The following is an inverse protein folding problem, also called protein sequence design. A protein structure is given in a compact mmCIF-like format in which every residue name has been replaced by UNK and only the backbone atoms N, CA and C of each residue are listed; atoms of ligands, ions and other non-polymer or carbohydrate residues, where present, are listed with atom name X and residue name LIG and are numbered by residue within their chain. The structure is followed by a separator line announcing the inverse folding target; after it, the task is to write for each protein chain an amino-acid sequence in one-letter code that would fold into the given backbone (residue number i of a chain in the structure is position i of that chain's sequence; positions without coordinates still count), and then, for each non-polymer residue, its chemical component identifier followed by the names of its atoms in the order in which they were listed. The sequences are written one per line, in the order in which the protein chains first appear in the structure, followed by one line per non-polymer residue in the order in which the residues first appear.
data_IF_984487191655
#
_entry.id   IF_984487191655
#
_cell.length_a   1.000
_cell.length_b   1.000
_cell.length_c   1.000
_cell.angle_alpha   90.00
_cell.angle_beta   90.00
_cell.angle_gamma   90.00
#
_symmetry.space_group_name_H-M   'P 1'
#
loop_
_entity.id
_entity.type
_entity.pdbx_description
1 polymer ?
#
# COMPACT_ATOMS: atom_id res chain seq x y z
N UNK A 1 -28.05 69.47 5.81
CA UNK A 1 -26.93 68.42 5.68
C UNK A 1 -27.08 67.23 5.56
N UNK A 2 -27.42 66.27 4.63
CA UNK A 2 -27.86 65.15 4.00
C UNK A 2 -26.91 64.15 3.61
N UNK A 3 -26.31 63.44 4.85
CA UNK A 3 -25.30 62.30 5.20
C UNK A 3 -25.60 61.08 4.17
N UNK A 4 -25.51 61.21 2.95
CA UNK A 4 -25.65 60.29 1.94
C UNK A 4 -24.80 58.97 2.83
N UNK A 5 -25.15 57.84 3.06
CA UNK A 5 -24.46 56.49 3.07
C UNK A 5 -24.43 55.78 2.00
N UNK A 6 -23.06 55.44 1.37
CA UNK A 6 -22.72 54.76 0.22
C UNK A 6 -22.74 53.58 0.84
N UNK A 7 -23.29 52.57 0.43
CA UNK A 7 -23.49 51.34 0.94
C UNK A 7 -22.69 50.37 -0.52
N UNK A 8 -21.05 49.78 -0.32
CA UNK A 8 -20.42 49.21 -0.95
C UNK A 8 -20.83 47.61 -1.05
N UNK A 9 -21.51 46.98 -1.92
CA UNK A 9 -21.88 45.48 -1.33
C UNK A 9 -20.69 44.69 -1.88
N UNK A 10 -20.35 44.22 -0.67
CA UNK A 10 -19.39 43.39 -0.53
C UNK A 10 -19.29 42.09 -1.36
N UNK A 11 -18.60 42.06 -2.88
CA UNK A 11 -18.91 40.82 -3.66
C UNK A 11 -17.69 39.81 -2.97
N UNK A 12 -17.84 39.01 -2.53
CA UNK A 12 -17.75 38.05 -2.01
C UNK A 12 -17.18 36.96 -2.90
N UNK A 13 -16.08 37.00 -4.23
CA UNK A 13 -16.01 35.84 -4.93
C UNK A 13 -15.52 34.68 -4.11
N UNK A 14 -16.65 33.68 -4.50
CA UNK A 14 -16.15 32.26 -3.77
C UNK A 14 -14.95 31.88 -4.89
N UNK A 15 -13.89 31.98 -4.79
CA UNK A 15 -13.03 31.29 -5.30
C UNK A 15 -13.24 29.70 -5.03
N UNK A 16 -13.82 29.26 -6.13
CA UNK A 16 -13.70 27.55 -5.74
C UNK A 16 -12.21 27.20 -6.19
N UNK A 17 -11.84 26.80 -5.25
CA UNK A 17 -9.80 26.22 -5.11
C UNK A 17 -10.64 24.95 -6.24
N UNK A 18 -10.74 24.73 -7.51
CA UNK A 18 -10.56 23.67 -7.98
C UNK A 18 -9.41 22.82 -7.36
N UNK A 19 -9.20 21.72 -7.17
CA UNK A 19 -8.22 21.17 -7.01
C UNK A 19 -7.36 21.08 -8.67
N UNK A 20 -6.18 20.95 -8.42
CA UNK A 20 -5.48 21.42 -9.99
C UNK A 20 -5.44 19.96 -10.48
N UNK A 21 -6.34 19.41 -11.51
CA UNK A 21 -6.64 18.46 -12.36
C UNK A 21 -5.04 17.56 -13.01
N UNK A 22 -4.84 16.77 -12.69
CA UNK A 22 -3.84 15.96 -12.97
C UNK A 22 -4.14 15.36 -14.69
N UNK A 23 -3.54 16.22 -15.56
CA UNK A 23 -3.61 15.55 -17.15
C UNK A 23 -2.56 14.83 -17.26
N UNK A 24 -3.15 13.85 -17.92
CA UNK A 24 -1.67 12.49 -18.59
C UNK A 24 -2.35 12.41 -19.93
N UNK A 25 -1.55 11.60 -20.57
CA UNK A 25 -2.22 10.86 -21.93
C UNK A 25 -1.68 9.64 -21.66
N UNK A 26 -2.03 8.33 -21.68
CA UNK A 26 -1.78 7.13 -21.86
C UNK A 26 -2.24 6.13 -23.69
N UNK A 27 -1.37 5.22 -23.39
CA UNK A 27 -1.37 4.46 -24.74
C UNK A 27 -0.44 3.10 -24.32
N UNK A 28 -0.95 1.63 -24.99
CA UNK A 28 0.26 0.85 -25.39
C UNK A 28 1.30 0.46 -26.35
N UNK A 29 2.21 0.17 -26.44
CA UNK A 29 3.24 -0.67 -27.08
C UNK A 29 2.73 -1.85 -27.81
N UNK A 30 2.76 -1.64 -28.64
CA UNK A 30 3.02 -3.19 -29.50
C UNK A 30 3.06 -4.66 -28.58
N UNK A 31 4.21 -4.30 -27.54
CA UNK A 31 4.63 -5.58 -26.89
C UNK A 31 3.74 -5.59 -25.64
N UNK A 32 2.63 -4.70 -25.72
CA UNK A 32 1.39 -4.74 -24.65
C UNK A 32 1.99 -3.83 -23.04
N UNK A 33 3.24 -3.11 -23.27
CA UNK A 33 3.65 -2.38 -22.13
C UNK A 33 2.58 -0.92 -22.29
N UNK A 34 1.86 -0.79 -20.86
CA UNK A 34 0.90 0.62 -20.98
C UNK A 34 1.83 1.23 -20.23
N UNK A 35 1.62 2.27 -21.19
CA UNK A 35 2.43 3.86 -20.54
C UNK A 35 1.51 5.22 -20.69
N UNK A 36 2.50 5.75 -19.70
CA UNK A 36 1.31 6.69 -18.83
C UNK A 36 2.07 8.15 -18.51
N UNK A 37 2.08 9.23 -19.16
CA UNK A 37 2.57 10.41 -19.25
C UNK A 37 1.69 11.46 -18.31
N UNK A 38 2.63 12.41 -17.87
CA UNK A 38 2.11 13.36 -16.96
C UNK A 38 3.15 14.20 -17.14
N UNK A 39 2.86 15.78 -17.76
CA UNK A 39 3.54 16.83 -18.10
C UNK A 39 3.31 17.55 -17.62
N UNK A 40 4.33 18.11 -16.23
CA UNK A 40 4.33 19.29 -15.40
C UNK A 40 5.95 19.97 -15.22
N UNK A 41 5.54 21.06 -16.24
CA UNK A 41 7.42 22.17 -16.31
C UNK A 41 7.06 23.25 -15.28
N UNK A 42 6.52 22.79 -14.19
CA UNK A 42 6.12 23.38 -12.90
C UNK A 42 7.59 23.54 -12.12
N UNK A 43 8.05 22.25 -12.13
CA UNK A 43 9.97 21.94 -11.58
C UNK A 43 10.73 21.47 -12.73
N UNK A 44 11.79 21.53 -12.47
CA UNK A 44 12.65 20.35 -13.73
C UNK A 44 13.30 19.49 -12.71
N UNK A 45 12.25 19.04 -12.65
CA UNK A 45 12.23 16.99 -12.45
C UNK A 45 11.15 16.43 -13.11
N UNK A 46 11.92 15.05 -13.19
CA UNK A 46 11.03 13.88 -13.82
C UNK A 46 11.43 12.61 -12.81
N UNK A 47 10.24 12.20 -13.07
CA UNK A 47 10.35 10.51 -12.23
C UNK A 47 9.78 9.63 -13.42
N UNK A 48 10.56 8.38 -13.52
CA UNK A 48 10.35 7.38 -14.34
C UNK A 48 10.25 6.48 -13.70
N UNK A 49 9.00 5.50 -13.58
CA UNK A 49 8.45 4.39 -12.57
C UNK A 49 7.96 2.79 -13.39
N UNK A 50 8.39 1.54 -13.05
CA UNK A 50 7.99 0.63 -13.41
C UNK A 50 6.92 0.02 -12.52
N UNK A 51 5.60 -0.14 -12.47
CA UNK A 51 4.91 -1.03 -11.81
C UNK A 51 4.07 -2.42 -12.26
N UNK A 52 5.56 -3.32 -11.87
CA UNK A 52 4.86 -4.84 -12.09
C UNK A 52 3.29 -5.26 -11.21
N UNK A 53 2.14 -5.86 -12.60
CA UNK A 53 1.27 -6.60 -11.39
C UNK A 53 1.69 -7.66 -11.26
N UNK A 54 2.76 -8.12 -9.75
CA UNK A 54 2.72 -8.94 -9.53
C UNK A 54 3.40 -8.95 -7.61
N UNK A 55 3.17 -9.65 -7.14
CA UNK A 55 3.33 -9.21 -5.47
C UNK A 55 3.18 -10.82 -5.30
N UNK A 56 2.95 -10.62 -3.83
CA UNK A 56 3.66 -11.64 -2.65
C UNK A 56 2.43 -12.74 -3.37
N UNK A 57 0.74 -12.44 -3.59
CA UNK A 57 0.02 -13.41 -3.88
C UNK A 57 0.12 -14.34 -5.22
N UNK A 58 0.48 -13.82 -6.09
CA UNK A 58 0.99 -14.48 -7.02
C UNK A 58 2.17 -15.88 -7.00
N UNK A 59 2.63 -15.98 -5.65
CA UNK A 59 3.63 -16.69 -5.31
C UNK A 59 3.36 -18.17 -5.70
N UNK A 60 4.26 -19.51 -5.64
CA UNK A 60 3.81 -20.70 -5.00
C UNK A 60 3.75 -20.94 -3.45
N UNK A 61 3.00 -21.59 -3.01
CA UNK A 61 2.61 -21.59 -1.32
C UNK A 61 3.99 -22.28 -0.67
N UNK A 62 4.54 -23.18 -1.57
CA UNK A 62 6.28 -23.74 -1.02
C UNK A 62 7.44 -22.81 -1.68
N UNK A 63 6.90 -21.39 -2.21
CA UNK A 63 7.90 -20.61 -2.12
C UNK A 63 7.75 -19.26 -2.45
N UNK A 64 7.67 -19.16 -1.12
CA UNK A 64 6.62 -17.62 -0.75
C UNK A 64 8.48 -16.59 -0.22
N UNK A 65 7.82 -15.34 -0.75
CA UNK A 65 8.95 -14.70 -1.09
C UNK A 65 9.77 -14.25 -2.17
N UNK A 66 9.13 -14.67 -2.90
CA UNK A 66 10.28 -14.14 -4.27
C UNK A 66 9.92 -12.71 -4.46
N UNK A 67 8.43 -12.40 -4.88
CA UNK A 67 8.52 -10.56 -5.03
C UNK A 67 8.72 -9.69 -4.72
N UNK A 68 9.22 -10.05 -3.22
CA UNK A 68 9.99 -8.90 -2.35
C UNK A 68 11.52 -9.24 -2.67
N UNK A 69 11.94 -10.82 -2.98
CA UNK A 69 13.20 -10.64 -2.94
C UNK A 69 13.83 -10.01 -4.54
N UNK A 70 12.80 -10.06 -5.97
CA UNK A 70 13.32 -9.42 -6.95
C UNK A 70 12.93 -8.06 -6.42
N UNK A 71 12.50 -7.53 -5.65
CA UNK A 71 12.57 -6.05 -5.32
C UNK A 71 14.24 -5.62 -5.13
N UNK A 72 14.61 -6.56 -4.51
CA UNK A 72 16.07 -6.36 -4.41
C UNK A 72 17.15 -7.09 -5.43
N UNK A 73 16.83 -7.80 -5.93
CA UNK A 73 17.03 -8.89 -7.48
C UNK A 73 17.86 -7.90 -8.23
N UNK A 74 16.69 -7.20 -8.42
CA UNK A 74 16.53 -6.24 -9.81
C UNK A 74 17.11 -5.21 -10.00
N UNK A 75 18.20 -5.04 -8.34
CA UNK A 75 19.05 -3.84 -8.63
C UNK A 75 20.50 -4.84 -8.55
N UNK A 76 20.58 -5.88 -8.56
CA UNK A 76 22.04 -6.34 -8.80
C UNK A 76 22.77 -6.55 -9.87
N UNK A 77 22.62 -5.73 -10.97
CA UNK A 77 22.57 -5.44 -12.32
C UNK A 77 22.16 -5.92 -13.63
N UNK A 78 22.22 -5.59 -14.54
CA UNK A 78 22.18 -5.60 -15.64
C UNK A 78 23.25 -6.04 -16.97
N UNK A 79 23.15 -6.70 -17.86
CA UNK A 79 23.75 -6.55 -19.13
C UNK A 79 24.71 -5.97 -19.44
N UNK A 80 24.32 -4.58 -19.16
CA UNK A 80 24.67 -3.22 -19.79
C UNK A 80 25.47 -2.25 -18.09
N UNK A 81 24.66 -2.91 -16.57
CA UNK A 81 25.24 -2.25 -15.59
C UNK A 81 25.88 -2.74 -14.87
N UNK A 82 27.10 -2.80 -14.28
CA UNK A 82 27.73 -4.07 -13.56
C UNK A 82 26.88 -4.13 -12.19
N UNK A 83 27.44 -5.07 -10.89
CA UNK A 83 26.74 -5.08 -9.65
C UNK A 83 27.32 -3.97 -8.67
N UNK A 84 26.45 -3.27 -8.09
CA UNK A 84 26.12 -2.57 -7.29
C UNK A 84 26.90 -1.31 -7.87
N UNK A 85 26.70 -1.07 -9.41
CA UNK A 85 26.72 0.67 -9.85
C UNK A 85 25.44 1.37 -10.07
N UNK A 86 24.20 0.72 -9.90
CA UNK A 86 22.97 1.09 -10.33
C UNK A 86 23.11 2.78 -9.10
N UNK A 87 22.72 2.03 -7.51
CA UNK A 87 23.15 3.43 -7.22
C UNK A 87 23.96 4.56 -7.47
N UNK A 88 25.16 4.15 -7.58
CA UNK A 88 26.18 5.13 -7.83
C UNK A 88 26.06 5.66 -9.50
N UNK A 89 25.06 5.40 -10.29
CA UNK A 89 24.64 5.92 -11.70
C UNK A 89 23.62 6.88 -11.53
N UNK A 90 22.29 6.53 -10.19
CA UNK A 90 21.39 7.31 -10.43
C UNK A 90 21.61 8.21 -8.96
N UNK A 91 22.58 8.35 -8.32
CA UNK A 91 23.12 9.43 -7.24
C UNK A 91 23.93 10.34 -8.00
N UNK A 92 24.95 9.91 -8.69
CA UNK A 92 26.08 10.81 -9.87
C UNK A 92 25.21 11.49 -10.67
N UNK A 93 24.03 11.82 -10.97
CA UNK A 93 23.43 12.34 -11.90
C UNK A 93 22.49 13.10 -11.02
N UNK A 94 22.40 13.25 -9.51
CA UNK A 94 21.29 14.02 -8.48
C UNK A 94 20.39 13.53 -8.66
N UNK A 95 20.30 11.77 -9.18
CA UNK A 95 18.79 11.55 -9.27
C UNK A 95 18.43 10.76 -7.50
N UNK A 96 17.18 10.24 -6.82
CA UNK A 96 17.36 9.14 -5.92
C UNK A 96 16.18 8.02 -6.61
N UNK A 97 16.25 6.96 -6.52
CA UNK A 97 15.58 6.14 -6.70
C UNK A 97 15.18 4.60 -5.41
N UNK A 98 13.75 4.41 -5.77
CA UNK A 98 13.57 3.10 -4.64
C UNK A 98 12.18 2.02 -4.88
N UNK A 99 12.39 0.80 -4.24
CA UNK A 99 11.31 0.47 -5.24
C UNK A 99 10.65 -0.16 -3.72
N UNK A 100 9.75 -0.74 -3.64
CA UNK A 100 8.65 -1.05 -2.96
C UNK A 100 7.71 -2.70 -3.39
N UNK A 101 7.03 -3.30 -2.56
CA UNK A 101 6.46 -4.80 -3.04
C UNK A 101 5.06 -5.08 -1.94
N UNK A 102 4.15 -5.24 -2.66
CA UNK A 102 3.00 -5.28 -1.49
C UNK A 102 2.36 -7.05 -2.06
N UNK A 103 1.26 -7.39 -1.52
CA UNK A 103 0.59 -8.65 -1.99
C UNK A 103 0.55 -8.43 -3.47
N UNK A 104 0.01 -7.27 -3.86
CA UNK A 104 -0.42 -7.39 -5.56
C UNK A 104 0.42 -7.06 -6.85
N UNK A 105 1.62 -5.96 -6.24
CA UNK A 105 2.72 -5.29 -7.50
C UNK A 105 3.43 -4.77 -6.69
N UNK A 106 4.74 -5.12 -7.53
CA UNK A 106 6.03 -4.73 -7.23
C UNK A 106 6.37 -3.09 -7.90
N UNK A 107 6.66 -2.23 -7.47
CA UNK A 107 7.06 -0.87 -7.93
C UNK A 107 8.49 -0.39 -7.92
N UNK A 108 9.34 -0.15 -8.82
CA UNK A 108 10.46 0.58 -9.70
C UNK A 108 10.11 2.18 -9.41
N UNK A 109 10.67 3.54 -8.91
CA UNK A 109 11.31 4.17 -9.99
C UNK A 109 12.05 5.45 -9.53
N UNK A 110 12.60 5.88 -10.24
CA UNK A 110 13.95 7.10 -9.87
C UNK A 110 13.16 8.44 -10.15
N UNK A 111 13.69 9.14 -9.55
CA UNK A 111 13.26 10.66 -9.63
C UNK A 111 14.44 11.42 -9.63
N UNK A 112 14.88 12.12 -11.15
CA UNK A 112 15.89 12.92 -11.54
C UNK A 112 15.79 14.54 -11.69
N UNK A 113 16.91 15.09 -11.90
CA UNK A 113 16.23 16.57 -12.67
C UNK A 113 16.09 16.24 -13.92
N UNK A 114 15.21 16.77 -15.20
CA UNK A 114 14.76 16.32 -15.93
C UNK A 114 15.74 16.33 -17.14
N UNK A 115 16.77 16.59 -17.08
CA UNK A 115 18.36 17.16 -18.40
C UNK A 115 18.32 15.32 -18.51
N UNK A 116 18.26 14.20 -17.24
CA UNK A 116 18.20 12.80 -17.12
C UNK A 116 17.00 11.91 -17.45
N UNK A 117 16.14 12.42 -18.00
CA UNK A 117 14.82 11.51 -18.62
C UNK A 117 15.27 10.21 -19.22
N UNK A 118 16.01 10.56 -20.10
CA UNK A 118 16.73 9.14 -21.11
C UNK A 118 17.48 8.35 -20.29
N UNK A 119 18.24 8.66 -19.06
CA UNK A 119 18.82 7.44 -18.76
C UNK A 119 17.69 7.13 -17.60
N UNK A 120 16.84 7.32 -17.12
CA UNK A 120 15.53 7.23 -16.41
C UNK A 120 15.27 6.20 -17.17
N UNK A 121 14.58 6.00 -18.50
CA UNK A 121 14.18 5.42 -19.04
C UNK A 121 14.95 4.24 -19.51
N UNK A 122 16.51 4.59 -19.92
CA UNK A 122 17.52 3.74 -20.29
C UNK A 122 17.38 2.48 -18.48
N UNK A 123 17.92 2.98 -17.39
CA UNK A 123 17.79 1.80 -16.72
C UNK A 123 17.01 1.33 -16.30
N UNK A 124 15.49 1.47 -16.66
CA UNK A 124 13.95 0.93 -16.45
C UNK A 124 14.17 0.17 -17.77
N UNK A 125 14.42 0.02 -18.86
CA UNK A 125 14.16 -0.67 -19.72
C UNK A 125 15.55 -1.89 -20.06
N UNK A 126 16.49 -1.29 -19.52
CA UNK A 126 17.87 -2.15 -19.15
C UNK A 126 16.87 -3.37 -17.78
N UNK A 127 16.23 -2.72 -16.76
CA UNK A 127 15.96 -3.42 -15.75
C UNK A 127 15.11 -4.74 -16.04
N UNK A 128 14.06 -4.26 -17.33
CA UNK A 128 13.05 -5.36 -18.10
C UNK A 128 13.40 -5.85 -18.90
N UNK A 129 14.63 -5.92 -19.60
CA UNK A 129 14.94 -6.41 -20.95
C UNK A 129 16.21 -7.31 -20.46
N UNK A 130 17.35 -6.83 -19.77
CA UNK A 130 18.29 -7.20 -19.20
C UNK A 130 18.85 -7.87 -17.65
N UNK A 131 17.89 -8.06 -17.03
CA UNK A 131 18.02 -8.66 -16.12
C UNK A 131 19.45 -9.63 -15.43
N UNK A 132 20.51 -9.07 -14.89
CA UNK A 132 21.30 -10.44 -14.48
C UNK A 132 20.68 -11.23 -13.01
N UNK A 133 20.31 -12.65 -13.33
CA UNK A 133 19.75 -13.12 -12.68
C UNK A 133 20.48 -14.81 -12.54
N UNK A 134 21.89 -14.69 -11.72
CA UNK A 134 22.59 -15.43 -11.19
C UNK A 134 22.99 -16.03 -10.16
N UNK A 135 23.99 -17.13 -9.42
CA UNK A 135 23.80 -17.52 -8.14
C UNK A 135 24.46 -16.29 -6.91
N UNK A 136 25.69 -15.54 -7.76
CA UNK A 136 25.99 -14.43 -6.89
C UNK A 136 25.63 -13.26 -6.21
N UNK A 137 24.13 -12.79 -7.44
CA UNK A 137 23.01 -11.92 -6.83
C UNK A 137 22.03 -12.59 -6.11
N UNK A 138 21.71 -14.13 -6.07
CA UNK A 138 20.94 -14.88 -5.43
C UNK A 138 21.33 -14.98 -3.83
N UNK A 139 22.57 -15.49 -3.81
CA UNK A 139 23.45 -15.54 -2.72
C UNK A 139 23.47 -14.31 -1.81
N UNK A 140 24.03 -13.64 -2.50
CA UNK A 140 24.10 -12.26 -1.94
C UNK A 140 22.54 -11.50 -1.43
N UNK A 141 21.54 -11.53 -2.27
CA UNK A 141 20.69 -10.58 -2.33
C UNK A 141 19.47 -11.44 -0.47
N UNK A 142 19.74 -12.96 -0.89
CA UNK A 142 19.79 -13.83 0.03
C UNK A 142 19.85 -13.47 1.26
N UNK A 143 21.51 -13.39 1.72
CA UNK A 143 21.99 -12.76 3.04
C UNK A 143 20.79 -11.13 3.46
N UNK A 144 20.49 -10.47 2.94
CA UNK A 144 20.29 -8.96 2.56
C UNK A 144 19.24 -9.22 2.62
N UNK A 145 17.96 -10.03 2.46
CA UNK A 145 16.37 -10.43 2.74
C UNK A 145 16.32 -10.73 4.31
N UNK A 146 17.36 -12.20 4.65
CA UNK A 146 17.76 -12.63 5.94
C UNK A 146 17.66 -11.49 6.82
N UNK A 147 18.73 -10.64 7.06
CA UNK A 147 18.88 -9.71 7.88
C UNK A 147 17.80 -9.00 7.73
N UNK A 148 16.96 -8.22 6.69
CA UNK A 148 15.80 -7.84 7.07
C UNK A 148 14.59 -8.02 7.78
N UNK A 149 14.75 -9.25 7.22
CA UNK A 149 13.60 -10.18 7.96
C UNK A 149 13.93 -10.35 9.64
N UNK A 150 15.24 -10.26 10.27
CA UNK A 150 15.26 -10.49 11.08
C UNK A 150 15.42 -9.04 11.86
N UNK A 151 15.68 -7.89 11.71
CA UNK A 151 15.09 -6.82 11.60
C UNK A 151 13.89 -6.35 11.79
N UNK A 152 13.05 -6.38 10.71
CA UNK A 152 11.95 -6.15 10.59
C UNK A 152 10.50 -7.34 11.05
N UNK A 153 10.92 -8.50 11.53
CA UNK A 153 10.01 -9.01 11.90
C UNK A 153 10.33 -9.89 13.05
N UNK A 154 11.49 -10.66 12.93
CA UNK A 154 12.11 -12.18 14.26
C UNK A 154 12.14 -11.07 15.20
N UNK A 155 13.24 -9.79 15.12
CA UNK A 155 13.42 -8.85 16.76
C UNK A 155 12.85 -7.94 16.74
N UNK A 156 11.98 -7.27 15.69
CA UNK A 156 11.42 -6.56 16.28
C UNK A 156 9.88 -6.58 16.83
N UNK A 157 9.92 -5.36 18.20
CA UNK A 157 8.62 -5.39 18.80
C UNK A 157 7.51 -5.59 18.26
N UNK A 158 6.43 -7.12 18.19
CA UNK A 158 4.99 -6.99 17.80
C UNK A 158 5.24 -7.63 16.08
N UNK A 159 6.64 -7.58 15.73
CA UNK A 159 7.00 -7.70 14.69
C UNK A 159 6.49 -8.77 13.62
N UNK A 160 5.72 -9.94 14.29
CA UNK A 160 4.69 -11.18 14.16
C UNK A 160 3.22 -11.14 13.64
N UNK A 161 3.02 -9.65 14.11
CA UNK A 161 1.52 -9.62 14.47
C UNK A 161 0.93 -10.24 12.55
N UNK A 162 1.22 -9.74 11.78
CA UNK A 162 0.91 -9.80 10.45
C UNK A 162 0.31 -11.04 10.08
N UNK A 163 1.66 -12.16 10.23
CA UNK A 163 2.14 -13.69 9.98
C UNK A 163 0.64 -13.84 10.95
N UNK A 164 0.93 -13.95 11.88
CA UNK A 164 -0.26 -14.64 13.11
C UNK A 164 -1.86 -13.88 12.90
N UNK A 165 -2.25 -12.48 11.99
CA UNK A 165 -2.97 -12.11 11.70
C UNK A 165 -3.82 -12.94 10.59
N UNK A 166 -2.95 -12.54 9.33
CA UNK A 166 -3.43 -12.60 8.21
C UNK A 166 -3.57 -14.44 8.19
N UNK A 167 -2.42 -15.49 8.57
CA UNK A 167 -2.57 -16.79 8.07
C UNK A 167 -3.65 -17.38 8.48
N UNK A 168 -4.65 -16.57 9.59
CA UNK A 168 -5.76 -16.88 10.25
C UNK A 168 -7.03 -16.46 9.56
N UNK A 169 -6.76 -15.00 9.26
CA UNK A 169 -7.88 -14.39 8.04
C UNK A 169 -8.33 -15.86 6.94
N UNK A 170 -6.97 -15.56 5.87
CA UNK A 170 -7.02 -16.27 5.18
C UNK A 170 -6.42 -17.57 5.27
N UNK A 171 -7.36 -18.20 4.65
CA UNK A 171 -6.92 -19.74 4.80
C UNK A 171 -6.69 -20.71 3.34
N UNK A 172 -7.27 -19.98 2.25
CA UNK A 172 -6.91 -20.47 1.16
C UNK A 172 -6.34 -19.71 0.00
N UNK A 173 -6.62 -18.35 0.68
CA UNK A 173 -6.07 -17.26 -0.19
C UNK A 173 -4.74 -16.85 -0.04
N UNK A 174 -3.89 -16.39 -1.34
CA UNK A 174 -2.62 -15.87 -1.01
C UNK A 174 -2.27 -15.15 0.42
N UNK A 175 -3.01 -14.30 0.17
CA UNK A 175 -2.52 -13.31 1.33
C UNK A 175 -2.38 -13.86 2.67
N UNK A 176 -2.47 -14.74 3.11
CA UNK A 176 -2.32 -15.59 3.76
C UNK A 176 -0.43 -15.85 4.47
N UNK A 177 0.36 -15.53 3.49
CA UNK A 177 1.93 -15.15 3.76
C UNK A 177 2.11 -13.54 4.20
N UNK A 178 3.10 -13.23 4.03
CA UNK A 178 3.70 -11.55 4.21
C UNK A 178 4.75 -11.46 3.10
N UNK A 179 4.73 -10.50 2.45
CA UNK A 179 5.77 -9.87 1.48
C UNK A 179 7.04 -10.84 1.85
N UNK A 180 7.35 -10.89 3.05
CA UNK A 180 8.99 -10.99 3.09
C UNK A 180 8.95 -12.69 3.06
N UNK A 181 7.97 -13.69 3.07
CA UNK A 181 8.01 -14.84 3.09
C UNK A 181 8.85 -15.79 3.75
N UNK A 182 9.10 -16.81 3.41
CA UNK A 182 9.52 -17.98 4.53
C UNK A 182 11.18 -18.23 4.05
N UNK A 183 12.22 -17.58 5.16
CA UNK A 183 13.39 -17.63 4.83
C UNK A 183 13.47 -19.50 4.45
N UNK A 184 13.18 -20.52 4.98
CA UNK A 184 13.35 -21.74 4.44
C UNK A 184 12.82 -21.74 2.75
N UNK A 185 11.66 -20.93 2.47
CA UNK A 185 11.51 -21.20 1.05
C UNK A 185 12.78 -20.70 0.15
N UNK A 186 13.30 -19.64 0.66
CA UNK A 186 13.78 -18.69 -0.06
C UNK A 186 15.11 -20.06 0.08
N UNK A 187 15.69 -20.02 1.04
CA UNK A 187 16.88 -20.54 0.91
C UNK A 187 16.74 -22.20 0.09
N UNK A 188 15.83 -22.75 -0.01
CA UNK A 188 15.94 -23.89 -0.59
C UNK A 188 15.40 -23.57 -2.56
N UNK A 189 15.21 -22.78 -2.39
CA UNK A 189 14.42 -22.24 -3.42
C UNK A 189 15.73 -22.37 -4.53
N UNK A 190 15.40 -23.17 -6.01
CA UNK A 190 16.78 -22.93 -7.17
C UNK A 190 17.04 -21.97 -7.96
N UNK A 191 18.10 -21.64 -8.59
CA UNK A 191 18.32 -20.80 -9.62
C UNK A 191 17.42 -20.57 -10.24
N UNK A 192 16.91 -21.75 -10.70
CA UNK A 192 15.77 -21.91 -11.82
C UNK A 192 14.25 -21.43 -11.88
N UNK A 193 14.40 -21.37 -10.36
CA UNK A 193 13.02 -20.92 -9.49
C UNK A 193 13.12 -19.46 -10.20
N UNK A 194 13.75 -18.80 -9.89
CA UNK A 194 14.05 -16.89 -9.51
C UNK A 194 14.08 -16.86 -11.03
N UNK A 195 14.36 -17.75 -11.75
CA UNK A 195 14.24 -17.25 -13.44
C UNK A 195 13.03 -17.20 -13.99
N UNK A 196 12.37 -18.67 -13.71
CA UNK A 196 10.76 -19.07 -13.85
C UNK A 196 9.91 -17.76 -13.74
N UNK A 197 10.09 -17.55 -12.55
CA UNK A 197 9.13 -16.15 -12.02
C UNK A 197 9.59 -15.20 -12.45
N UNK A 198 10.77 -14.97 -12.85
CA UNK A 198 11.05 -13.43 -13.47
C UNK A 198 10.44 -13.06 -15.05
N UNK A 199 10.79 -14.78 -15.56
CA UNK A 199 10.24 -14.80 -16.82
C UNK A 199 9.01 -14.51 -16.94
N UNK A 200 8.14 -15.06 -16.28
CA UNK A 200 6.54 -15.34 -16.28
C UNK A 200 5.88 -14.12 -15.84
N UNK A 201 6.67 -12.86 -15.02
CA UNK A 201 5.65 -11.87 -13.98
C UNK A 201 6.40 -10.26 -14.69
N UNK A 202 7.99 -10.75 -14.92
CA UNK A 202 8.59 -9.27 -15.00
C UNK A 202 8.51 -9.11 -16.64
N UNK A 203 7.67 -8.68 -17.49
CA UNK A 203 7.25 -8.56 -18.13
C UNK A 203 6.32 -7.41 -19.23
N UNK A 204 6.20 -7.27 -20.09
CA UNK A 204 5.95 -5.55 -20.47
C UNK A 204 4.15 -6.07 -20.66
N UNK A 205 3.62 -6.56 -21.14
CA UNK A 205 2.52 -6.78 -20.76
C UNK A 205 2.01 -7.55 -19.14
N UNK A 206 3.04 -7.07 -18.60
CA UNK A 206 2.84 -7.17 -17.01
C UNK A 206 3.09 -5.75 -16.48
N UNK A 207 3.32 -4.85 -17.07
CA UNK A 207 4.23 -3.97 -16.61
C UNK A 207 3.26 -2.14 -17.28
N UNK A 208 3.47 -1.81 -16.00
CA UNK A 208 2.77 -0.10 -16.29
C UNK A 208 4.06 0.37 -16.68
N UNK A 209 4.32 1.33 -17.51
CA UNK A 209 5.64 2.49 -17.63
C UNK A 209 4.97 3.99 -17.20
N UNK A 210 4.94 4.50 -16.09
CA UNK A 210 4.63 5.98 -15.55
C UNK A 210 6.05 7.08 -15.89
N UNK A 211 5.60 7.86 -16.62
CA UNK A 211 6.60 9.27 -16.62
C UNK A 211 6.30 10.27 -16.28
N UNK A 212 6.36 10.88 -15.30
CA UNK A 212 5.51 12.58 -14.90
C UNK A 212 6.90 13.57 -14.64
N UNK A 213 6.83 14.34 -15.13
CA UNK A 213 7.63 15.77 -14.82
C UNK A 213 7.55 16.68 -15.91
N UNK A 214 8.75 17.40 -15.89
CA UNK A 214 9.22 18.29 -16.97
C UNK A 214 9.49 17.42 -18.10
N UNK A 215 8.73 16.89 -19.19
CA UNK A 215 8.66 16.19 -19.67
C UNK A 215 8.11 16.83 -21.02
N UNK A 216 8.81 16.87 -22.33
CA UNK A 216 8.26 17.20 -24.05
C UNK A 216 7.54 15.34 -24.00
N UNK A 217 6.20 15.79 -24.62
CA UNK A 217 5.25 14.32 -24.84
C UNK A 217 5.45 13.09 -25.98
N UNK A 218 5.92 14.79 -27.03
CA UNK A 218 6.70 13.60 -28.54
C UNK A 218 7.31 13.21 -28.17
N UNK A 219 8.70 14.22 -28.19
CA UNK A 219 10.29 13.66 -27.68
C UNK A 219 10.16 11.74 -26.57
N UNK A 220 9.37 11.92 -25.31
CA UNK A 220 9.40 10.99 -24.55
C UNK A 220 8.76 9.63 -25.05
N UNK A 221 7.42 9.57 -26.11
CA UNK A 221 7.15 8.92 -26.94
C UNK A 221 7.86 8.37 -27.53
N UNK A 222 8.77 8.85 -28.46
CA UNK A 222 9.65 8.54 -29.41
C UNK A 222 10.99 7.50 -28.22
N UNK A 223 11.30 8.18 -27.14
CA UNK A 223 12.23 7.70 -26.78
C UNK A 223 11.81 6.02 -25.94
N UNK A 224 10.91 6.10 -25.40
CA UNK A 224 9.91 5.10 -24.62
C UNK A 224 9.80 4.03 -26.30
N UNK A 225 9.91 4.52 -27.42
CA UNK A 225 9.51 3.58 -28.33
C UNK A 225 10.85 2.96 -28.66
N UNK A 226 11.95 3.97 -28.42
CA UNK A 226 13.54 2.95 -28.57
C UNK A 226 13.89 2.32 -27.92
N UNK A 227 13.70 2.41 -26.66
CA UNK A 227 13.94 1.57 -25.35
C UNK A 227 13.21 0.72 -25.07
N UNK A 228 11.70 0.92 -24.99
CA UNK A 228 10.97 -0.54 -24.30
C UNK A 228 10.47 -0.54 -25.90
N UNK A 229 10.32 -0.78 -26.55
CA UNK A 229 9.86 -1.69 -27.87
C UNK A 229 10.16 -2.77 -28.50
N UNK A 230 11.67 -2.58 -28.42
CA UNK A 230 12.82 -4.07 -28.46
C UNK A 230 12.44 -4.78 -27.39
N UNK A 231 11.80 -4.61 -26.35
CA UNK A 231 11.55 -5.86 -25.64
C UNK A 231 9.98 -6.79 -26.03
N UNK A 232 10.40 -8.00 -25.78
CA UNK A 232 9.75 -9.15 -26.14
C UNK A 232 8.53 -9.31 -25.22
N UNK A 233 7.53 -8.99 -25.90
CA UNK A 233 5.86 -9.89 -25.21
C UNK A 233 5.90 -10.67 -24.22
N UNK A 234 5.74 -10.75 -23.18
CA UNK A 234 5.63 -12.62 -22.42
C UNK A 234 4.15 -13.23 -22.70
N UNK A 235 4.32 -14.02 -22.03
CA UNK A 235 2.66 -14.96 -22.13
C UNK A 235 1.79 -14.56 -21.53
N UNK A 236 0.90 -14.79 -21.39
CA UNK A 236 -0.53 -14.74 -20.94
C UNK A 236 0.34 -14.89 -19.40
N UNK A 237 -0.58 -14.25 -18.63
CA UNK A 237 -0.35 -14.70 -17.18
C UNK A 237 -2.01 -14.87 -16.48
N UNK A 238 -1.93 -16.14 -16.15
CA UNK A 238 -2.91 -16.74 -15.62
C UNK A 238 -3.03 -16.80 -14.14
N UNK A 239 -4.25 -16.07 -13.64
CA UNK A 239 -4.46 -15.63 -12.28
C UNK A 239 -5.65 -16.61 -11.52
N UNK A 240 -5.23 -16.52 -10.73
CA UNK A 240 -6.36 -18.22 -9.65
C UNK A 240 -7.08 -17.25 -8.83
N UNK A 241 -8.59 -17.52 -8.87
CA UNK A 241 -9.39 -16.84 -7.67
C UNK A 241 -9.70 -17.60 -6.70
N UNK A 242 -9.97 -17.14 -5.27
CA UNK A 242 -9.68 -18.01 -4.56
C UNK A 242 -11.24 -17.27 -3.28
N UNK A 243 -12.18 -18.23 -3.47
CA UNK A 243 -13.15 -17.63 -2.32
C UNK A 243 -12.66 -18.22 -0.78
N UNK A 244 -12.89 -17.63 0.13
CA UNK A 244 -12.67 -17.75 1.40
C UNK A 244 -14.22 -18.03 1.78
N UNK A 245 -13.89 -18.97 2.84
CA UNK A 245 -14.71 -19.69 3.54
C UNK A 245 -16.03 -18.55 4.81
N UNK A 246 -16.99 -18.04 5.03
CA UNK A 246 -16.86 -17.51 6.34
C UNK A 246 -16.40 -17.60 7.49
N UNK A 247 -15.46 -16.27 8.15
CA UNK A 247 -15.64 -17.27 9.52
C UNK A 247 -17.03 -17.19 10.73
N UNK A 248 -16.87 -18.70 11.23
CA UNK A 248 -17.85 -18.93 12.11
C UNK A 248 -17.18 -18.85 13.73
N UNK A 249 -17.90 -17.51 14.24
CA UNK A 249 -17.70 -17.35 15.57
C UNK A 249 -15.56 -16.43 15.31
N UNK A 250 -15.59 -15.79 16.76
CA UNK A 250 -14.36 -16.10 16.71
C UNK A 250 -13.51 -16.16 16.95
N UNK A 251 -12.29 -16.46 16.07
CA UNK A 251 -11.45 -17.61 16.33
C UNK A 251 -9.93 -16.63 17.24
N UNK A 252 -9.64 -17.53 18.08
CA UNK A 252 -9.13 -17.03 19.45
C UNK A 252 -7.58 -17.46 19.20
N UNK A 253 -6.19 -16.61 19.14
CA UNK A 253 -5.46 -16.97 18.71
C UNK A 253 -4.74 -16.31 20.31
N UNK A 254 -3.31 -16.96 20.63
CA UNK A 254 -1.95 -16.54 21.47
C UNK A 254 -1.11 -16.84 20.37
N UNK A 255 0.06 -15.49 20.51
CA UNK A 255 1.12 -15.42 20.27
C UNK A 255 2.21 -14.87 21.64
N UNK A 256 3.07 -15.53 21.80
CA UNK A 256 4.11 -14.89 23.06
C UNK A 256 5.45 -14.50 22.35
N UNK A 257 5.84 -13.15 22.42
CA UNK A 257 6.98 -12.80 21.83
C UNK A 257 7.91 -12.53 23.20
N UNK A 258 9.05 -12.84 23.08
CA UNK A 258 9.77 -12.27 23.83
C UNK A 258 10.75 -10.93 23.59
N UNK A 259 10.41 -9.81 22.30
CA UNK A 259 11.22 -8.60 21.53
C UNK A 259 9.87 -7.63 22.73
N UNK A 260 8.73 -8.25 23.26
CA UNK A 260 7.62 -7.10 24.30
C UNK A 260 7.64 -7.36 25.46
N UNK A 261 7.33 -5.96 26.03
CA UNK A 261 6.88 -6.51 27.51
C UNK A 261 5.17 -6.32 27.94
N UNK A 262 4.77 -5.27 26.56
CA UNK A 262 3.71 -4.80 27.08
C UNK A 262 2.59 -6.20 26.25
N UNK A 263 1.56 -6.43 26.84
CA UNK A 263 0.55 -7.56 25.74
C UNK A 263 -0.22 -6.29 24.59
N UNK A 264 -0.59 -6.78 23.70
CA UNK A 264 -1.67 -6.58 22.99
C UNK A 264 -2.71 -7.09 22.65
N UNK A 265 -4.00 -6.64 22.00
CA UNK A 265 -4.97 -7.17 21.75
C UNK A 265 -4.99 -6.44 20.09
N UNK A 266 -5.03 -7.57 19.23
CA UNK A 266 -5.73 -7.14 17.80
C UNK A 266 -6.54 -8.09 17.56
N UNK A 267 -8.10 -6.89 16.90
CA UNK A 267 -9.09 -7.63 16.24
C UNK A 267 -8.92 -7.47 14.96
N UNK A 268 -9.45 -8.60 14.10
CA UNK A 268 -9.07 -8.67 12.63
C UNK A 268 -10.49 -8.97 11.99
N UNK A 269 -10.47 -8.79 11.02
CA UNK A 269 -12.14 -8.61 10.40
C UNK A 269 -11.29 -8.62 8.68
N UNK A 270 -12.10 -9.57 8.27
CA UNK A 270 -11.70 -9.63 6.48
C UNK A 270 -13.14 -8.84 6.09
N UNK A 271 -12.77 -8.12 4.94
CA UNK A 271 -12.95 -7.02 4.24
C UNK A 271 -13.15 -7.05 2.88
N UNK A 272 -13.94 -6.18 2.34
CA UNK A 272 -13.97 -6.38 0.48
C UNK A 272 -12.41 -5.96 -0.13
N UNK A 273 -12.26 -6.54 -1.38
CA UNK A 273 -11.37 -5.77 -2.22
C UNK A 273 -11.16 -4.31 -2.40
N UNK A 274 -10.54 -4.06 -2.55
CA UNK A 274 -10.03 -2.51 -2.72
C UNK A 274 -10.78 -1.45 -3.47
N UNK A 275 -11.23 -2.45 -5.03
CA UNK A 275 -12.55 -1.27 -5.98
C UNK A 275 -13.19 -1.42 -5.33
N UNK A 276 -13.91 -2.37 -4.14
CA UNK A 276 -15.16 -2.06 -3.81
C UNK A 276 -15.21 -0.83 -2.78
N UNK A 277 -16.67 -0.26 -3.46
CA UNK A 277 -17.20 0.93 -2.39
C UNK A 277 -17.04 0.61 -0.69
N UNK A 278 -17.42 -0.58 -0.24
CA UNK A 278 -17.33 -0.40 1.01
C UNK A 278 -15.82 -0.38 1.76
N UNK A 279 -14.64 -0.36 1.08
CA UNK A 279 -13.21 -0.86 1.48
C UNK A 279 -12.71 0.89 1.77
N UNK A 280 -13.12 2.07 0.96
CA UNK A 280 -13.41 3.42 1.34
C UNK A 280 -14.17 3.50 2.59
N UNK A 281 -15.19 3.46 2.29
CA UNK A 281 -16.14 3.47 3.60
C UNK A 281 -15.39 2.61 5.17
N UNK A 282 -14.74 1.65 4.98
CA UNK A 282 -13.76 1.16 5.87
C UNK A 282 -12.68 2.04 6.79
N UNK A 283 -11.88 2.58 5.87
CA UNK A 283 -11.36 3.87 5.64
C UNK A 283 -11.63 4.57 6.50
N UNK A 284 -13.01 4.98 6.17
CA UNK A 284 -13.42 6.41 7.21
C UNK A 284 -13.40 5.59 8.63
N UNK A 285 -14.25 4.56 8.92
CA UNK A 285 -14.27 4.16 10.03
C UNK A 285 -13.36 3.96 11.03
N UNK A 286 -11.97 3.49 9.84
CA UNK A 286 -10.53 3.64 10.47
C UNK A 286 -10.38 5.14 11.29
N UNK A 287 -10.50 5.77 10.29
CA UNK A 287 -9.71 7.42 10.78
C UNK A 287 -11.37 7.63 11.78
N UNK A 288 -11.96 7.71 12.04
CA UNK A 288 -13.41 7.43 13.16
C UNK A 288 -12.72 7.13 14.29
N UNK A 289 -12.01 6.16 14.54
CA UNK A 289 -12.32 4.83 15.42
C UNK A 289 -10.64 5.34 15.95
N UNK A 290 -9.74 5.87 15.28
CA UNK A 290 -8.42 6.12 16.01
C UNK A 290 -7.28 6.91 15.45
N UNK A 291 -7.58 7.65 14.29
CA UNK A 291 -6.85 8.84 14.09
C UNK A 291 -7.20 9.87 14.40
N UNK A 292 -5.90 10.61 15.23
CA UNK A 292 -5.41 11.68 16.23
C UNK A 292 -6.39 11.32 17.41
N UNK A 293 -5.92 12.56 18.21
CA UNK A 293 -6.40 12.43 19.77
C UNK A 293 -8.07 12.59 19.98
N UNK A 294 -8.59 13.12 18.95
CA UNK A 294 -10.44 13.26 19.05
C UNK A 294 -10.92 12.06 18.12
N UNK A 295 -10.12 11.32 17.74
CA UNK A 295 -10.91 9.92 17.36
C UNK A 295 -11.12 9.27 19.17
N UNK A 296 -12.48 8.24 18.66
CA UNK A 296 -13.21 7.87 19.80
C UNK A 296 -12.58 6.97 20.35
N UNK A 297 -12.25 6.31 19.93
CA UNK A 297 -11.15 5.00 20.90
C UNK A 297 -9.69 5.49 21.42
N UNK A 298 -9.08 6.81 20.57
CA UNK A 298 -8.20 7.35 21.77
C UNK A 298 -8.46 8.24 22.55
N UNK A 299 -9.37 9.10 22.67
CA UNK A 299 -10.47 9.90 23.72
C UNK A 299 -10.74 9.16 24.86
N UNK A 300 -11.72 7.47 24.47
CA UNK A 300 -12.12 6.67 25.53
C UNK A 300 -11.08 6.44 26.17
N UNK A 301 -10.31 5.30 25.62
CA UNK A 301 -9.37 4.61 26.18
C UNK A 301 -7.87 5.26 27.14
N UNK A 302 -7.31 6.14 25.49
CA UNK A 302 -6.04 6.81 26.38
C UNK A 302 -6.39 7.83 27.07
N UNK A 303 -7.42 8.94 27.08
CA UNK A 303 -7.53 10.18 27.51
C UNK A 303 -8.56 10.33 29.19
N UNK A 304 -9.18 9.63 29.06
CA UNK A 304 -10.27 9.66 29.42
C UNK A 304 -10.35 8.44 30.56
N UNK A 305 -10.27 7.53 30.47
CA UNK A 305 -10.12 6.13 31.06
C UNK A 305 -8.93 5.89 31.74
N UNK A 306 -7.62 6.56 30.56
CA UNK A 306 -6.46 6.14 30.72
C UNK A 306 -6.12 4.25 31.07
N UNK A 307 -6.85 3.09 30.23
CA UNK A 307 -6.71 2.32 30.48
C UNK A 307 -5.72 1.67 29.24
N UNK A 308 -5.65 2.66 28.56
CA UNK A 308 -5.04 2.18 26.80
C UNK A 308 -3.72 2.99 26.77
N UNK A 309 -2.33 3.00 26.27
CA UNK A 309 -1.10 3.93 26.12
C UNK A 309 -1.31 4.05 25.05
N UNK A 310 -1.89 3.46 23.59
CA UNK A 310 -2.23 3.30 22.93
C UNK A 310 -3.28 2.52 22.04
N UNK A 311 -4.08 3.37 21.44
CA UNK A 311 -5.03 2.30 20.32
C UNK A 311 -4.67 2.40 18.85
N UNK A 312 -5.13 1.34 18.18
CA UNK A 312 -5.21 1.83 16.46
C UNK A 312 -6.26 1.07 15.57
N UNK A 313 -6.79 1.50 14.45
CA UNK A 313 -7.82 0.80 13.71
C UNK A 313 -6.96 1.85 12.09
N UNK A 314 -7.16 0.23 11.31
CA UNK A 314 -6.73 0.49 9.93
C UNK A 314 -7.40 -0.27 8.97
N UNK A 315 -7.41 0.03 7.84
CA UNK A 315 -8.03 -0.85 6.80
C UNK A 315 -6.89 -0.87 5.83
N UNK A 316 -6.19 -2.53 5.96
CA UNK A 316 -5.38 -2.86 4.75
C UNK A 316 -6.33 -3.38 3.53
N UNK A 317 -5.85 -2.28 2.57
CA UNK A 317 -6.81 -2.75 0.91
C UNK A 317 -6.20 -3.48 0.19
N UNK A 318 -6.58 -4.38 -0.16
CA UNK A 318 -5.72 -5.16 -0.95
C UNK A 318 -6.82 -5.88 -2.58
N UNK A 319 -5.90 -5.88 -3.52
CA UNK A 319 -6.67 -6.05 -4.71
C UNK A 319 -8.03 -7.18 -4.43
N UNK A 320 -7.54 -8.69 -3.99
CA UNK A 320 -9.03 -9.17 -3.77
C UNK A 320 -10.19 -9.35 -2.84
N UNK A 321 -8.78 -8.77 -1.33
CA UNK A 321 -9.57 -8.79 -0.17
C UNK A 321 -8.82 -7.92 0.99
N UNK A 322 -9.37 -7.57 1.45
CA UNK A 322 -8.99 -6.30 2.66
C UNK A 322 -8.96 -7.19 4.50
N UNK A 323 -8.34 -6.40 4.93
CA UNK A 323 -8.21 -6.33 6.24
C UNK A 323 -8.36 -5.37 7.11
N UNK A 324 -9.49 -5.67 7.83
CA UNK A 324 -9.67 -4.31 9.06
C UNK A 324 -9.16 -4.50 10.13
N UNK A 325 -8.67 -4.24 11.28
CA UNK A 325 -7.33 -4.43 11.90
C UNK A 325 -7.79 -3.14 13.22
N UNK A 326 -8.45 -3.15 14.40
CA UNK A 326 -8.40 -2.54 15.51
C UNK A 326 -7.62 -2.89 16.89
N UNK A 327 -7.09 -2.07 17.38
CA UNK A 327 -6.94 -2.50 18.72
C UNK A 327 -6.06 -1.66 19.46
N UNK A 328 -5.54 -2.48 21.01
CA UNK A 328 -4.53 -1.27 21.47
C UNK A 328 -3.60 -2.23 22.62
N UNK A 329 -2.88 -1.40 23.41
CA UNK A 329 -1.86 -1.87 24.23
C UNK A 329 -2.38 -1.57 25.43
N UNK A 330 -2.34 -1.81 26.53
CA UNK A 330 -3.18 -1.49 27.96
C UNK A 330 -1.73 -0.79 28.82
N UNK A 331 -2.50 -0.31 29.53
CA UNK A 331 -2.01 0.48 30.57
C UNK A 331 -1.74 -0.74 31.75
N UNK A 332 -0.50 -0.63 32.15
CA UNK A 332 -0.52 -1.69 33.55
C UNK A 332 -0.93 -3.23 33.41
N UNK A 333 -1.84 -3.38 34.86
CA UNK A 333 -2.52 -4.46 34.49
C UNK A 333 -3.77 -4.34 34.12
N UNK A 334 -4.20 -3.06 33.05
CA UNK A 334 -5.42 -3.35 32.23
C UNK A 334 -5.51 -4.81 31.78
N UNK A 335 -6.38 -5.53 31.77
CA UNK A 335 -6.71 -6.75 31.17
C UNK A 335 -6.95 -6.37 29.68
N UNK A 336 -6.84 -7.41 28.72
CA UNK A 336 -7.07 -7.08 27.40
C UNK A 336 -8.41 -7.53 27.32
N UNK A 337 -9.36 -8.23 27.57
CA UNK A 337 -10.76 -8.30 27.99
C UNK A 337 -11.37 -7.01 27.87
N UNK A 338 -11.19 -6.17 28.54
CA UNK A 338 -11.41 -4.71 28.87
C UNK A 338 -11.29 -3.93 27.97
N UNK A 339 -9.85 -3.97 27.48
CA UNK A 339 -9.59 -3.03 25.89
C UNK A 339 -10.38 -3.75 24.71
N UNK A 340 -10.46 -5.05 25.00
CA UNK A 340 -11.64 -6.04 23.71
C UNK A 340 -13.25 -5.23 23.41
N UNK A 341 -13.60 -4.67 25.05
CA UNK A 341 -15.22 -5.05 25.29
C UNK A 341 -15.41 -3.30 24.69
N UNK A 342 -14.08 -2.43 25.26
CA UNK A 342 -14.13 -1.11 24.99
C UNK A 342 -14.41 -0.71 23.65
N UNK A 343 -13.85 -1.13 23.24
CA UNK A 343 -13.59 -1.30 21.25
C UNK A 343 -14.76 -1.95 20.73
N UNK A 344 -15.67 -2.97 21.61
CA UNK A 344 -16.50 -3.29 20.80
C UNK A 344 -17.93 -2.39 20.83
N UNK A 345 -17.77 -1.84 21.98
CA UNK A 345 -18.78 -0.78 22.48
C UNK A 345 -18.95 0.59 21.34
N UNK A 346 -17.57 0.93 21.22
CA UNK A 346 -17.46 1.90 20.14
C UNK A 346 -17.94 1.65 18.75
N UNK A 347 -18.03 0.32 18.68
CA UNK A 347 -18.14 -0.50 17.09
C UNK A 347 -19.59 -0.82 17.01
N UNK A 348 -20.22 -1.15 18.16
CA UNK A 348 -21.52 -1.22 18.50
C UNK A 348 -22.17 0.27 18.27
N UNK A 349 -21.82 1.24 19.08
CA UNK A 349 -22.20 2.13 18.52
C UNK A 349 -22.41 2.95 17.07
N UNK A 350 -21.57 2.68 15.94
CA UNK A 350 -21.24 2.72 14.84
C UNK A 350 -22.38 2.04 14.09
N UNK A 351 -22.70 1.08 14.62
CA UNK A 351 -23.53 0.28 14.24
C UNK A 351 -24.77 0.37 14.34
N UNK A 352 -25.16 0.76 15.27
CA UNK A 352 -26.58 1.33 16.06
C UNK A 352 -26.92 3.17 15.45
N UNK A 353 -26.07 4.08 15.85
CA UNK A 353 -26.34 5.26 15.61
C UNK A 353 -25.34 5.67 14.48
N UNK A 354 -25.89 6.76 13.65
CA UNK A 354 -25.82 7.71 12.95
C UNK A 354 -24.63 8.58 13.57
N UNK A 355 -23.25 8.49 12.90
CA UNK A 355 -21.87 9.36 13.37
C UNK A 355 -22.51 10.90 13.54
N UNK A 356 -22.08 11.78 14.14
CA UNK A 356 -22.45 13.03 13.87
C UNK A 356 -22.16 13.81 13.12
N UNK A 357 -22.98 14.50 12.59
CA UNK A 357 -22.67 15.72 11.36
C UNK A 357 -21.33 16.06 11.62
N UNK A 358 -20.60 17.13 12.44
CA UNK A 358 -19.41 17.18 12.70
C UNK A 358 -18.47 16.28 12.57
N UNK A 359 -18.60 14.99 12.80
CA UNK A 359 -17.63 13.63 12.81
C UNK A 359 -17.70 13.53 11.31
N UNK A 360 -18.87 13.06 10.54
CA UNK A 360 -19.05 13.18 9.15
C UNK A 360 -17.91 14.08 8.14
N UNK A 361 -18.31 15.30 8.61
CA UNK A 361 -17.74 16.01 8.08
C UNK A 361 -16.25 16.40 8.64
N UNK A 362 -15.66 16.18 9.40
CA UNK A 362 -14.68 16.38 10.40
C UNK A 362 -13.39 14.77 9.20
N UNK A 363 -14.30 13.98 8.54
CA UNK A 363 -13.67 12.79 8.06
C UNK A 363 -13.57 13.03 6.52
N UNK A 364 -14.80 13.63 6.07
CA UNK A 364 -14.33 14.81 4.55
C UNK A 364 -13.19 15.28 4.56
N UNK A 365 -13.04 16.10 5.43
CA UNK A 365 -11.51 17.10 5.31
C UNK A 365 -10.82 16.55 5.27
N UNK A 366 -10.25 14.95 5.96
CA UNK A 366 -9.03 14.87 6.20
C UNK A 366 -8.91 13.92 5.04
N UNK A 367 -9.70 13.06 4.58
CA UNK A 367 -9.55 12.52 2.94
C UNK A 367 -9.56 13.58 2.00
N UNK A 368 -10.25 14.90 2.19
CA UNK A 368 -9.70 15.52 1.06
C UNK A 368 -8.27 15.96 0.78
N UNK A 369 -7.93 16.29 2.10
CA UNK A 369 -6.42 16.76 2.51
C UNK A 369 -5.64 15.56 2.27
N UNK A 370 -6.00 14.64 2.75
CA UNK A 370 -5.24 13.39 2.04
C UNK A 370 -4.63 12.93 0.64
N UNK A 371 -6.04 13.02 -0.12
CA UNK A 371 -6.10 13.14 -1.46
C UNK A 371 -5.41 14.12 -1.91
N UNK A 372 -5.37 15.28 -1.57
CA UNK A 372 -4.57 16.59 -2.07
C UNK A 372 -2.75 16.02 -1.93
N UNK A 373 -2.93 15.77 -1.12
CA UNK A 373 -0.97 15.37 -0.14
C UNK A 373 -0.47 14.47 -1.28
N UNK A 374 -1.27 13.27 -1.26
CA UNK A 374 -0.97 12.10 -2.33
C UNK A 374 -0.34 12.57 -3.79
N UNK A 375 -0.70 13.57 -3.91
CA UNK A 375 -0.44 13.92 -5.49
C UNK A 375 0.13 15.25 -5.67
N UNK A 376 0.69 15.56 -4.21
CA UNK A 376 1.69 16.89 -4.14
C UNK A 376 2.98 17.00 -4.87
N UNK A 377 3.50 15.66 -5.42
CA UNK A 377 4.49 15.28 -6.05
C UNK A 377 4.79 14.98 -6.96
N UNK A 378 5.97 15.11 -8.34
CA UNK A 378 5.70 14.35 -9.18
C UNK A 378 6.26 12.58 -9.14
N UNK A 379 6.46 12.06 -7.92
CA UNK A 379 6.86 10.86 -7.37
C UNK A 379 5.40 10.53 -7.38
N UNK A 380 4.51 11.03 -6.43
CA UNK A 380 3.35 10.61 -6.23
C UNK A 380 2.26 10.89 -7.22
N UNK A 381 2.46 11.73 -8.19
CA UNK A 381 1.65 11.31 -8.98
C UNK A 381 1.95 10.35 -9.79
N UNK A 382 3.22 9.99 -10.34
CA UNK A 382 3.83 9.03 -10.79
C UNK A 382 3.35 7.42 -10.06
N UNK A 383 3.37 7.65 -9.29
CA UNK A 383 2.78 6.19 -8.02
C UNK A 383 1.28 6.27 -8.47
N UNK A 384 0.28 7.22 -8.55
CA UNK A 384 -0.62 7.42 -8.27
C UNK A 384 -1.90 6.99 -9.17
N UNK A 385 -1.14 7.19 -10.85
CA UNK A 385 -1.11 6.59 -12.33
C UNK A 385 -0.90 5.62 -12.34
N UNK A 386 0.12 4.83 -12.28
CA UNK A 386 0.83 3.52 -12.19
C UNK A 386 -0.22 2.74 -11.24
N UNK A 387 -0.84 3.07 -9.93
CA UNK A 387 -1.25 2.28 -9.04
C UNK A 387 -2.75 2.29 -9.46
N UNK A 388 -3.46 3.16 -10.14
CA UNK A 388 -4.81 3.14 -10.47
C UNK A 388 -4.99 2.52 -11.71
N UNK A 389 -4.32 2.32 -12.60
CA UNK A 389 -4.25 1.77 -13.80
C UNK A 389 -4.44 -0.24 -13.07
N UNK A 390 -3.25 0.13 -12.86
CA UNK A 390 -2.67 -1.66 -12.17
C UNK A 390 -3.52 -2.31 -11.90
N UNK A 391 -3.91 -1.48 -10.12
CA UNK A 391 -5.47 -2.30 -9.49
C UNK A 391 -6.54 -1.88 -9.87
N UNK A 392 -6.83 -1.16 -10.30
CA UNK A 392 -8.18 -0.82 -10.56
C UNK A 392 -8.77 -0.57 -12.10
N UNK A 393 -7.61 -0.70 -12.79
CA UNK A 393 -8.11 -0.37 -14.34
C UNK A 393 -9.29 0.63 -14.82
N UNK A 394 -8.49 2.11 -14.09
CA UNK A 394 -9.11 3.24 -13.82
C UNK A 394 -8.40 4.69 -13.75
N UNK A 395 -7.54 5.03 -14.48
CA UNK A 395 -6.42 5.85 -14.10
C UNK A 395 -7.24 6.98 -13.74
N UNK A 396 -8.25 7.33 -14.03
CA UNK A 396 -9.13 8.69 -14.03
C UNK A 396 -9.47 8.52 -12.45
N UNK A 397 -9.54 7.79 -11.57
CA UNK A 397 -9.45 7.92 -10.28
C UNK A 397 -8.42 9.03 -9.32
N UNK A 398 -7.26 9.17 -10.24
CA UNK A 398 -6.45 10.35 -10.13
C UNK A 398 -7.00 11.88 -9.70
N UNK A 399 -8.22 11.40 -10.47
CA UNK A 399 -8.62 12.95 -10.17
C UNK A 399 -10.43 12.47 -9.48
N UNK A 400 -10.71 11.52 -9.61
CA UNK A 400 -12.30 11.24 -9.48
C UNK A 400 -12.40 10.35 -8.04
N UNK A 401 -11.27 10.05 -7.54
CA UNK A 401 -11.60 8.83 -6.13
C UNK A 401 -12.06 9.89 -5.08
N UNK A 402 -11.70 11.02 -4.92
CA UNK A 402 -12.13 12.46 -3.61
C UNK A 402 -13.83 11.73 -3.69
N UNK A 403 -14.29 11.83 -5.30
CA UNK A 403 -15.82 11.63 -5.32
C UNK A 403 -16.62 10.60 -4.39
N UNK A 404 -16.05 9.92 -4.54
CA UNK A 404 -16.54 8.21 -4.04
C UNK A 404 -15.92 8.62 -2.49
N UNK A 405 -15.02 9.65 -2.19
CA UNK A 405 -15.43 9.92 -0.59
C UNK A 405 -16.52 10.88 0.05
N UNK A 406 -16.37 11.63 -0.92
CA UNK A 406 -17.34 12.77 -0.51
C UNK A 406 -19.10 12.03 -0.76
N UNK A 407 -18.87 11.42 -1.59
CA UNK A 407 -20.37 10.63 -1.95
C UNK A 407 -20.83 9.88 -0.43
N UNK A 408 -20.07 9.41 0.52
CA UNK A 408 -20.54 9.07 1.65
C UNK A 408 -21.17 9.14 2.67
N UNK A 409 -22.22 8.31 2.56
CA UNK A 409 -23.32 9.05 3.70
C UNK A 409 -22.89 8.26 5.18
N UNK A 410 -23.61 9.23 6.17
CA UNK A 410 -23.70 8.37 7.79
C UNK A 410 -24.14 7.09 7.71
N UNK A 411 -25.29 6.66 6.74
CA UNK A 411 -25.79 5.83 7.23
C UNK A 411 -25.48 4.58 6.27
N UNK A 412 -24.30 4.46 5.46
CA UNK A 412 -23.35 3.92 4.14
C UNK A 412 -22.62 3.28 5.61
N UNK A 413 -22.02 4.36 6.81
CA UNK A 413 -20.94 3.61 7.74
C UNK A 413 -21.74 2.97 8.64
N UNK A 414 -22.81 2.79 9.03
CA UNK A 414 -23.62 2.21 9.98
C UNK A 414 -23.61 1.12 9.12
N UNK A 415 -23.91 0.89 8.31
CA UNK A 415 -24.50 -0.36 7.42
C UNK A 415 -23.05 -1.33 7.24
N UNK A 416 -22.10 -0.05 6.73
CA UNK A 416 -20.65 -1.33 6.61
C UNK A 416 -20.09 -1.44 7.61
N UNK A 417 -20.42 -1.17 8.79
CA UNK A 417 -19.50 -1.38 10.06
C UNK A 417 -20.82 -2.65 10.84
N UNK A 418 -22.13 -2.79 10.56
CA UNK A 418 -23.26 -3.75 10.23
C UNK A 418 -22.55 -4.84 9.63
N UNK A 419 -21.79 -4.68 8.63
CA UNK A 419 -21.86 -5.80 7.23
C UNK A 419 -20.35 -6.40 7.80
N UNK A 420 -19.45 -6.09 8.36
CA UNK A 420 -18.29 -6.16 8.30
C UNK A 420 -17.30 -5.92 9.46
N UNK A 421 -17.93 -5.62 10.61
CA UNK A 421 -17.07 -5.62 11.95
C UNK A 421 -18.25 -6.20 12.67
N UNK A 422 -18.55 -7.88 12.38
CA UNK A 422 -19.11 -8.59 13.63
C UNK A 422 -18.51 -9.21 14.25
N UNK A 423 -18.43 -8.86 15.74
CA UNK A 423 -17.72 -9.88 17.50
C UNK A 423 -17.88 -11.11 16.07
N UNK A 424 -18.76 -11.95 15.75
CA UNK A 424 -18.67 -13.66 15.91
C UNK A 424 -17.78 -13.36 14.65
N UNK A 425 -17.45 -12.68 13.56
CA UNK A 425 -16.51 -13.03 12.27
C UNK A 425 -15.22 -12.43 12.48
N UNK A 426 -14.84 -12.95 13.19
CA UNK A 426 -12.76 -12.16 13.57
C UNK A 426 -12.16 -12.80 13.79
N UNK A 427 -11.15 -12.51 13.80
CA UNK A 427 -9.85 -13.26 14.35
C UNK A 427 -9.66 -11.99 15.82
N UNK A 428 -9.48 -12.83 16.76
CA UNK A 428 -8.78 -12.18 17.97
C UNK A 428 -7.63 -12.57 18.56
N UNK A 429 -6.56 -11.87 18.09
CA UNK A 429 -5.12 -12.02 18.52
C UNK A 429 -4.61 -11.45 19.76
N UNK A 430 -4.47 -12.13 20.98
CA UNK A 430 -3.63 -12.16 22.07
C UNK A 430 -2.26 -11.86 21.71
N UNK A 431 -1.27 -11.12 21.75
CA UNK A 431 -0.03 -10.79 21.74
C UNK A 431 0.88 -10.74 22.61
N UNK A 432 1.33 -11.62 23.15
CA UNK A 432 1.68 -11.72 24.84
C UNK A 432 3.34 -11.59 24.91
N UNK A 433 3.85 -10.87 25.72
CA UNK A 433 5.11 -11.21 26.55
C UNK A 433 5.62 -12.79 26.40
N UNK A 434 6.97 -13.29 26.73
CA UNK A 434 7.60 -14.35 26.69
C UNK A 434 6.83 -14.48 28.35
N UNK A 435 6.60 -15.85 28.82
CA UNK A 435 6.45 -15.90 30.36
C UNK A 435 8.06 -16.24 30.63
N UNK A 436 8.78 -15.25 31.72
CA UNK A 436 9.63 -15.83 32.43
C UNK A 436 10.29 -17.06 33.04
N UNK A 437 11.23 -17.53 32.04
CA UNK A 437 11.50 -18.70 32.36
C UNK A 437 11.94 -18.95 33.82
N UNK A 438 11.09 -19.57 34.61
CA UNK A 438 11.12 -20.25 35.96
C UNK A 438 12.45 -20.67 35.95
N UNK A 439 13.22 -20.50 36.73
CA UNK A 439 14.66 -20.88 37.11
C UNK A 439 14.41 -21.76 38.29
#
# INVERSE_FOLDING_TARGET
MKTLILAIPLLCAIMATNAQEVTYEEYDLDNGLHVILHQDNSAPVVTTAVMYHVGAKDENPDKTGFAHFFEHLLFEGTKNIERGEWSKIVSSRGGQGNANTTQDRTYYYETFPSNNLELGLWLESERLMHPIINKVGVDTQSEVVQEERRLRVDNAPYGRWQEQMFKTLFTKHPYRWTTIGSLEHLSNASLEDFKEFNQKFYVPNNAVLTVAGDIDIDQTKKMIKDYFGPIPKGNPIERQTYTEDPIQGPIKIKFNDSNIQIPAILLGYRTPAETEREAYVLDMISTYLSDGKSSKLYKKLVDDQKQALQVFAFNVSQEDYGAYVVGGLPVGETPLEVITAEIDEEIAKIQTELISEKDHQKLMNKFENSFVNSNSSIAGIANSLARYYTLYDDTSLINNQIEIYRSITREEIKEVANKYLQANQRVELEYLPEEPVQN
#
